data_IF_221837625597
#
_entry.id   IF_221837625597
#
_cell.length_a   1.000
_cell.length_b   1.000
_cell.length_c   1.000
_cell.angle_alpha   90.00
_cell.angle_beta   90.00
_cell.angle_gamma   90.00
#
_symmetry.space_group_name_H-M   'P 1'
#
loop_
_entity.id
_entity.type
_entity.pdbx_description
1 polymer ?
#
# COMPACT_ATOMS: atom_id res chain seq x y z
N UNK A 1 -6.51 -17.93 20.89
CA UNK A 1 -5.67 -17.41 19.70
C UNK A 1 -5.22 -18.94 18.93
N UNK A 2 -4.41 -18.63 17.61
CA UNK A 2 -3.50 -19.81 17.11
C UNK A 2 -2.42 -20.39 18.29
N UNK A 3 -2.99 -21.83 18.29
CA UNK A 3 -1.36 -22.41 19.18
C UNK A 3 -0.47 -23.02 18.25
N UNK A 4 0.55 -22.66 18.33
CA UNK A 4 1.61 -23.54 17.07
C UNK A 4 2.58 -23.69 18.19
N UNK A 5 3.65 -24.61 18.01
CA UNK A 5 2.68 -26.05 17.14
C UNK A 5 1.25 -26.52 17.14
N UNK A 6 0.58 -26.78 16.83
CA UNK A 6 -0.44 -27.97 16.55
C UNK A 6 -0.52 -29.09 16.05
N UNK A 7 -0.99 -30.39 16.52
CA UNK A 7 -1.20 -31.24 16.09
C UNK A 7 -2.61 -31.33 15.40
N UNK A 8 -2.07 -31.74 14.00
CA UNK A 8 -3.87 -32.44 12.74
C UNK A 8 -3.30 -33.77 12.35
N UNK A 9 -3.81 -34.61 12.41
CA UNK A 9 -4.01 -35.91 11.41
C UNK A 9 -2.39 -36.42 11.82
N UNK A 10 -2.08 -36.16 12.99
CA UNK A 10 -0.43 -36.95 13.65
C UNK A 10 0.35 -35.74 12.93
N UNK A 11 0.39 -35.06 12.40
CA UNK A 11 1.42 -34.01 11.66
C UNK A 11 1.36 -32.98 12.94
N UNK A 12 2.78 -32.13 13.08
CA UNK A 12 2.54 -31.12 13.62
C UNK A 12 3.16 -29.57 12.32
N UNK A 13 1.82 -29.06 12.47
CA UNK A 13 2.23 -27.63 11.89
C UNK A 13 2.28 -25.90 12.80
N UNK A 14 3.67 -25.73 12.33
CA UNK A 14 4.22 -24.53 13.03
C UNK A 14 3.68 -23.08 12.45
N UNK A 15 2.65 -23.01 11.17
CA UNK A 15 1.76 -21.84 10.99
C UNK A 15 0.75 -22.15 10.41
N UNK A 16 0.12 -21.73 10.01
CA UNK A 16 -1.89 -22.06 9.22
C UNK A 16 -1.18 -22.98 8.03
N UNK A 17 -2.67 -23.80 7.71
CA UNK A 17 -2.21 -24.79 6.69
C UNK A 17 -4.32 -24.89 5.99
N UNK A 18 -3.90 -25.04 4.79
CA UNK A 18 -5.18 -25.20 3.95
C UNK A 18 -5.54 -26.55 3.80
N UNK A 19 -4.68 -27.75 4.82
CA UNK A 19 -4.96 -28.87 4.50
C UNK A 19 -6.31 -29.16 4.73
N UNK A 20 -7.45 -30.33 3.93
CA UNK A 20 -8.95 -30.45 4.16
C UNK A 20 -9.24 -28.91 4.23
N UNK A 21 -9.21 -28.09 4.07
CA UNK A 21 -9.89 -26.60 3.27
C UNK A 21 -9.87 -26.22 1.98
N UNK A 22 -11.19 -26.07 1.44
CA UNK A 22 -11.25 -25.82 0.19
C UNK A 22 -10.85 -24.20 -0.39
N UNK A 23 -10.22 -23.15 0.57
CA UNK A 23 -9.27 -21.99 0.28
C UNK A 23 -9.28 -21.22 1.03
N UNK A 24 -9.35 -21.84 2.79
CA UNK A 24 -9.24 -20.70 3.87
C UNK A 24 -8.42 -21.78 5.19
N UNK A 25 -6.80 -20.97 5.09
CA UNK A 25 -5.89 -21.22 5.48
C UNK A 25 -6.71 -21.29 6.94
N UNK A 26 -5.98 -22.14 8.07
CA UNK A 26 -6.73 -22.14 9.42
C UNK A 26 -5.46 -23.00 9.94
N UNK A 27 -5.90 -22.35 11.23
CA UNK A 27 -5.09 -23.06 12.60
C UNK A 27 -6.08 -23.85 13.68
N UNK A 28 -5.12 -24.71 14.78
CA UNK A 28 -6.32 -25.14 16.13
C UNK A 28 -5.86 -24.15 16.79
N UNK A 29 -6.39 -23.73 17.54
CA UNK A 29 -6.67 -23.00 18.59
C UNK A 29 -6.41 -23.71 19.90
N UNK A 30 -6.00 -25.47 19.65
CA UNK A 30 -5.21 -26.79 20.97
C UNK A 30 -3.86 -26.55 20.65
N UNK A 31 -3.14 -27.36 21.29
CA UNK A 31 -1.72 -28.25 20.98
C UNK A 31 -2.18 -29.66 20.28
N UNK A 32 -3.52 -30.15 20.35
CA UNK A 32 -3.22 -31.09 19.12
C UNK A 32 -5.03 -31.46 18.83
N UNK A 33 -5.42 -31.04 17.46
CA UNK A 33 -6.44 -31.05 16.79
C UNK A 33 -7.17 -32.33 17.30
N UNK A 34 -6.65 -33.32 16.99
CA UNK A 34 -7.01 -34.97 17.14
C UNK A 34 -7.44 -35.36 18.52
N UNK A 35 -7.06 -34.60 19.06
CA UNK A 35 -7.78 -34.65 20.64
C UNK A 35 -8.50 -33.87 21.18
N UNK A 36 -8.42 -32.93 20.81
CA UNK A 36 -9.38 -31.26 21.32
C UNK A 36 -9.51 -30.42 19.89
N UNK A 37 -10.66 -30.58 19.06
CA UNK A 37 -11.03 -30.45 18.05
C UNK A 37 -11.79 -28.86 17.93
N UNK A 38 -10.43 -27.81 18.18
CA UNK A 38 -10.76 -26.26 18.28
C UNK A 38 -10.29 -25.65 17.22
N UNK A 39 -10.66 -24.74 16.75
CA UNK A 39 -9.70 -24.37 15.17
C UNK A 39 -10.39 -22.65 15.44
N UNK A 40 -9.60 -21.80 14.16
CA UNK A 40 -10.27 -20.99 13.96
C UNK A 40 -9.46 -20.61 12.13
N UNK A 41 -9.99 -19.87 11.25
CA UNK A 41 -9.76 -19.55 10.16
C UNK A 41 -8.46 -18.80 10.77
N UNK A 42 -7.34 -18.59 10.43
CA UNK A 42 -6.22 -17.63 10.16
C UNK A 42 -6.90 -16.54 9.37
N UNK A 43 -6.91 -15.33 9.96
CA UNK A 43 -7.03 -14.05 9.27
C UNK A 43 -6.34 -14.09 7.76
N UNK A 44 -7.42 -14.11 6.60
CA UNK A 44 -7.00 -14.24 5.36
C UNK A 44 -6.05 -12.83 4.96
N UNK A 45 -4.64 -13.14 4.68
CA UNK A 45 -4.24 -12.37 3.71
C UNK A 45 -4.88 -12.47 2.89
N UNK A 46 -6.11 -11.34 2.71
CA UNK A 46 -7.11 -11.47 1.53
C UNK A 46 -6.43 -10.47 0.32
N UNK A 47 -5.63 -11.23 0.05
CA UNK A 47 -4.61 -11.22 -1.13
C UNK A 47 -4.53 -12.22 -2.43
N UNK A 48 -5.35 -12.96 -2.46
CA UNK A 48 -5.42 -14.00 -3.30
C UNK A 48 -6.76 -13.81 -4.22
N UNK A 49 -7.97 -14.02 -3.78
CA UNK A 49 -9.07 -13.73 -4.62
C UNK A 49 -9.34 -12.13 -5.00
N UNK A 50 -8.72 -11.38 -3.97
CA UNK A 50 -8.86 -9.77 -4.47
C UNK A 50 -7.95 -9.42 -6.36
N UNK A 51 -6.92 -10.52 -6.59
CA UNK A 51 -5.65 -10.37 -7.31
C UNK A 51 -6.34 -10.32 -9.08
N UNK A 52 -7.83 -10.83 -9.12
CA UNK A 52 -8.06 -10.83 -10.54
C UNK A 52 -8.95 -9.59 -10.67
N UNK A 53 -8.86 -8.48 -9.87
CA UNK A 53 -9.56 -6.96 -9.99
C UNK A 53 -8.63 -6.02 -9.26
N UNK A 54 -8.46 -6.13 -8.47
CA UNK A 54 -7.24 -4.72 -8.43
C UNK A 54 -5.78 -4.67 -9.08
N UNK A 55 -6.25 -3.77 -9.94
CA UNK A 55 -5.26 -3.45 -10.22
C UNK A 55 -3.61 -2.81 -9.52
N UNK A 56 -2.23 -3.91 -9.78
CA UNK A 56 -1.21 -3.52 -9.15
C UNK A 56 -0.91 -1.93 -8.83
N UNK A 57 -0.38 -1.76 -7.48
CA UNK A 57 -0.30 -0.24 -7.63
C UNK A 57 1.06 0.49 -8.27
N UNK A 58 0.79 1.46 -8.60
CA UNK A 58 1.87 2.41 -8.86
C UNK A 58 2.98 1.82 -8.23
N UNK A 59 4.10 1.61 -9.35
CA UNK A 59 5.89 1.97 -8.70
C UNK A 59 6.10 3.05 -8.74
N UNK A 60 6.82 3.57 -8.24
CA UNK A 60 7.64 4.79 -7.96
C UNK A 60 8.33 4.46 -7.66
N UNK A 61 9.89 5.22 -7.86
CA UNK A 61 9.74 5.55 -9.17
C UNK A 61 9.93 4.57 -10.38
N UNK A 62 8.63 4.95 -11.52
CA UNK A 62 9.15 4.46 -13.18
C UNK A 62 10.03 5.34 -14.16
N UNK A 63 10.54 3.99 -14.76
CA UNK A 63 11.08 4.20 -16.01
C UNK A 63 9.99 4.42 -17.42
N UNK A 64 9.67 5.66 -17.85
CA UNK A 64 8.77 5.28 -18.75
C UNK A 64 9.63 6.39 -20.13
N UNK A 65 10.02 5.95 -21.16
CA UNK A 65 10.57 6.55 -22.51
C UNK A 65 11.96 7.01 -21.95
N UNK A 66 13.03 6.60 -21.51
CA UNK A 66 13.66 6.97 -20.33
C UNK A 66 14.01 7.63 -19.45
N UNK A 67 12.77 8.30 -18.77
CA UNK A 67 12.81 9.43 -18.13
C UNK A 67 12.03 8.78 -16.72
N UNK A 68 12.77 9.21 -15.43
CA UNK A 68 12.29 8.42 -14.25
C UNK A 68 10.85 9.33 -13.72
N UNK A 69 9.71 9.10 -13.08
CA UNK A 69 8.85 9.50 -13.00
C UNK A 69 8.40 9.11 -11.32
N UNK A 70 8.26 9.82 -10.46
CA UNK A 70 7.66 9.78 -9.24
C UNK A 70 6.26 9.88 -9.21
N UNK A 71 5.56 10.35 -9.99
CA UNK A 71 4.02 10.32 -9.72
C UNK A 71 3.33 10.18 -11.19
N UNK A 72 1.92 9.99 -10.65
CA UNK A 72 1.07 9.74 -12.23
C UNK A 72 1.60 10.68 -13.22
N UNK A 73 1.75 10.55 -14.44
CA UNK A 73 2.06 11.38 -15.56
C UNK A 73 0.51 11.07 -16.37
N UNK A 74 0.32 12.62 -17.50
CA UNK A 74 -0.75 12.19 -18.42
C UNK A 74 -0.01 11.95 -19.70
N UNK A 75 1.05 12.30 -19.65
CA UNK A 75 1.90 11.94 -20.59
C UNK A 75 1.10 10.64 -22.13
N UNK A 76 1.25 11.02 -23.09
CA UNK A 76 0.54 10.13 -23.94
C UNK A 76 -0.85 9.65 -23.49
N UNK A 77 -1.39 10.29 -22.62
CA UNK A 77 -3.12 10.08 -22.10
C UNK A 77 -3.41 11.05 -22.42
N UNK A 78 -4.99 11.13 -23.09
CA UNK A 78 -6.04 11.87 -23.56
C UNK A 78 -6.32 12.63 -21.64
N UNK A 79 -5.15 13.25 -21.43
CA UNK A 79 -5.18 13.86 -20.02
C UNK A 79 -6.12 12.99 -18.65
N UNK A 80 -5.58 11.66 -19.00
CA UNK A 80 -5.71 10.51 -17.84
C UNK A 80 -4.85 10.18 -17.41
N UNK A 81 -4.21 10.90 -15.85
CA UNK A 81 -2.67 10.44 -15.39
C UNK A 81 -3.23 9.09 -14.80
N UNK A 82 -1.73 7.93 -15.53
CA UNK A 82 -1.50 7.28 -15.70
C UNK A 82 0.08 6.93 -14.72
N UNK A 83 -0.13 5.62 -14.29
CA UNK A 83 1.20 5.10 -13.79
C UNK A 83 1.99 3.88 -14.19
N UNK A 84 3.10 3.32 -14.37
CA UNK A 84 3.63 2.35 -14.33
C UNK A 84 3.33 1.26 -13.22
N UNK A 85 3.08 -0.06 -13.44
CA UNK A 85 2.83 -0.83 -12.05
C UNK A 85 4.22 -1.98 -11.71
N UNK A 86 4.89 -1.54 -12.99
CA UNK A 86 6.34 -2.10 -12.58
C UNK A 86 7.74 -0.88 -12.34
N UNK A 87 8.69 -1.16 -11.71
CA UNK A 87 10.19 -0.27 -12.18
C UNK A 87 9.99 0.73 -13.14
N UNK A 88 9.65 -0.33 -14.43
CA UNK A 88 10.47 -0.07 -16.07
C UNK A 88 9.48 -0.69 -16.62
N UNK A 89 8.83 0.84 -17.11
CA UNK A 89 7.58 0.54 -18.70
C UNK A 89 8.20 0.32 -19.76
N UNK A 90 9.14 0.71 -19.67
CA UNK A 90 9.87 0.38 -21.01
C UNK A 90 10.25 -1.26 -21.47
N UNK A 91 10.43 -1.54 -20.57
CA UNK A 91 11.02 -2.84 -20.38
C UNK A 91 9.83 -4.02 -20.09
N UNK A 92 8.60 -3.41 -19.21
CA UNK A 92 7.59 -4.25 -18.70
C UNK A 92 6.29 -3.06 -19.06
N UNK A 93 5.63 -3.57 -19.73
CA UNK A 93 4.69 -2.41 -20.13
C UNK A 93 3.53 -2.48 -19.39
N UNK A 94 3.34 -2.83 -17.92
CA UNK A 94 2.08 -2.17 -17.00
C UNK A 94 1.81 -1.62 -16.32
N UNK A 95 0.61 -0.85 -16.68
CA UNK A 95 0.04 0.77 -16.10
C UNK A 95 -1.10 0.39 -15.62
N UNK A 96 -1.40 1.42 -14.86
CA UNK A 96 -2.61 1.66 -14.46
C UNK A 96 -3.16 3.25 -14.10
N UNK A 97 -4.28 3.76 -15.09
CA UNK A 97 -5.12 4.82 -14.91
C UNK A 97 -5.04 5.32 -13.05
N UNK A 98 -4.52 6.09 -12.99
CA UNK A 98 -4.45 7.07 -11.85
C UNK A 98 -5.88 7.37 -11.21
N UNK A 99 -6.65 6.88 -10.08
CA UNK A 99 -8.04 7.09 -10.32
C UNK A 99 -8.16 8.79 -9.55
N UNK A 100 -8.93 9.44 -10.28
CA UNK A 100 -8.61 10.67 -10.09
C UNK A 100 -9.35 11.26 -8.79
N UNK A 101 -10.54 10.17 -8.76
CA UNK A 101 -11.26 10.67 -7.61
C UNK A 101 -10.52 10.90 -6.28
N UNK A 102 -9.17 9.72 -6.30
CA UNK A 102 -7.89 10.26 -4.99
C UNK A 102 -6.67 11.11 -5.11
N UNK A 103 -6.41 11.84 -6.42
CA UNK A 103 -5.52 12.39 -6.35
C UNK A 103 -6.05 14.12 -6.65
N UNK A 104 -7.21 14.37 -7.02
CA UNK A 104 -7.57 15.84 -7.32
C UNK A 104 -8.02 16.54 -5.93
N UNK A 105 -8.38 15.81 -5.12
CA UNK A 105 -8.81 16.24 -3.68
C UNK A 105 -7.78 15.59 -2.33
N UNK A 106 -6.67 15.49 -2.88
CA UNK A 106 -5.99 15.15 -1.83
C UNK A 106 -4.97 16.11 -1.17
N UNK A 107 -5.79 17.49 -0.63
CA UNK A 107 -5.16 18.29 0.20
C UNK A 107 -5.50 19.64 -0.96
N UNK A 108 -5.02 20.81 -0.27
CA UNK A 108 -5.19 21.81 -0.77
C UNK A 108 -4.08 22.85 -2.34
N UNK A 109 -3.35 21.77 -3.02
CA UNK A 109 -2.55 21.66 -3.97
C UNK A 109 -2.98 21.08 -4.89
N UNK A 110 -4.12 20.88 -5.41
CA UNK A 110 -5.08 20.33 -6.44
C UNK A 110 -4.07 19.46 -7.21
N UNK A 111 -3.91 18.55 -6.52
CA UNK A 111 -2.78 17.19 -6.35
C UNK A 111 -1.24 17.47 -6.99
N UNK A 112 -0.60 18.64 -6.75
CA UNK A 112 1.24 18.85 -6.73
C UNK A 112 1.81 18.21 -5.99
N UNK A 113 2.92 17.89 -6.30
CA UNK A 113 3.91 16.77 -5.90
C UNK A 113 4.36 17.29 -4.67
N UNK A 114 4.71 16.41 -3.49
CA UNK A 114 5.76 16.86 -2.67
C UNK A 114 6.77 17.17 -2.73
N UNK A 115 7.39 18.47 -1.95
CA UNK A 115 8.80 18.88 -2.15
C UNK A 115 9.27 18.96 -1.25
N UNK A 116 10.40 18.36 -1.30
CA UNK A 116 11.49 17.79 0.24
C UNK A 116 12.82 18.52 -0.03
N UNK A 117 13.43 18.81 0.91
CA UNK A 117 12.77 18.72 2.34
C UNK A 117 11.76 19.96 2.51
N UNK A 118 10.68 20.31 3.30
CA UNK A 118 9.88 21.00 3.32
C UNK A 118 10.21 21.51 4.84
N UNK A 119 9.74 22.72 5.17
CA UNK A 119 9.39 23.18 6.61
C UNK A 119 8.19 23.35 6.97
N UNK A 120 7.95 22.71 8.44
CA UNK A 120 6.81 22.66 8.98
C UNK A 120 6.50 22.89 10.22
N UNK A 121 5.59 23.95 11.07
CA UNK A 121 6.32 24.33 12.72
C UNK A 121 7.59 24.46 12.93
N UNK A 122 8.61 25.16 11.99
CA UNK A 122 9.71 25.87 12.27
C UNK A 122 10.97 24.22 12.32
N UNK A 123 10.27 23.43 11.69
CA UNK A 123 10.86 22.02 11.49
C UNK A 123 10.74 21.38 10.06
N UNK A 124 12.29 20.89 9.57
CA UNK A 124 12.34 20.62 8.34
C UNK A 124 12.16 19.24 8.39
N UNK A 125 11.22 18.41 6.91
CA UNK A 125 11.04 17.31 6.92
C UNK A 125 11.62 16.73 5.70
N UNK A 126 12.27 15.29 5.55
CA UNK A 126 12.09 14.86 4.36
C UNK A 126 11.20 13.63 3.62
N UNK A 127 10.40 13.62 4.34
CA UNK A 127 9.30 12.37 3.70
C UNK A 127 8.25 13.24 4.49
N UNK A 128 7.05 11.80 4.16
CA UNK A 128 5.91 12.51 4.28
C UNK A 128 5.67 12.64 5.60
N UNK A 129 4.58 13.04 6.35
CA UNK A 129 4.05 13.37 8.18
C UNK A 129 2.89 12.83 8.21
N UNK A 130 2.61 12.52 9.42
CA UNK A 130 1.08 12.56 10.31
C UNK A 130 1.25 13.21 10.79
N UNK A 131 1.53 14.51 11.36
CA UNK A 131 1.07 15.31 12.53
C UNK A 131 0.21 16.16 11.82
N UNK A 132 -0.78 15.93 12.70
CA UNK A 132 -1.86 16.80 13.24
C UNK A 132 -2.97 15.85 12.31
N UNK A 133 -2.64 15.25 11.76
CA UNK A 133 -3.93 14.41 10.41
C UNK A 133 -4.61 13.37 11.57
N UNK A 134 -6.01 13.53 11.55
CA UNK A 134 -6.70 12.54 12.50
C UNK A 134 -7.37 11.78 11.86
N UNK A 135 -7.16 10.88 10.57
CA UNK A 135 -7.56 9.49 10.29
C UNK A 135 -5.84 9.05 10.01
N UNK A 136 -4.59 9.34 10.61
CA UNK A 136 -3.66 8.61 10.26
C UNK A 136 -3.05 8.94 9.04
N UNK A 137 -3.43 9.30 8.66
CA UNK A 137 -3.22 9.51 6.58
C UNK A 137 -1.71 10.86 6.79
N UNK A 138 -0.91 10.24 5.60
CA UNK A 138 0.14 10.77 5.73
C UNK A 138 0.16 12.17 4.26
N UNK A 139 0.43 13.25 4.77
CA UNK A 139 0.69 14.23 4.13
C UNK A 139 2.02 14.78 3.91
N UNK A 140 2.39 15.90 2.85
CA UNK A 140 3.78 16.35 2.49
C UNK A 140 3.15 17.74 1.76
N UNK A 141 4.35 18.86 2.40
CA UNK A 141 4.43 19.82 1.69
C UNK A 141 4.17 20.08 0.60
N UNK A 142 3.85 20.83 -0.29
CA UNK A 142 3.82 21.28 -1.97
C UNK A 142 4.80 22.28 -2.50
N UNK A 143 5.58 22.80 -1.47
CA UNK A 143 6.51 24.14 -1.41
C UNK A 143 7.70 23.87 -0.28
N UNK A 144 8.54 24.74 -0.48
CA UNK A 144 9.52 24.50 0.45
C UNK A 144 9.36 25.09 1.88
N UNK A 145 8.50 25.39 1.96
CA UNK A 145 7.74 26.45 3.28
C UNK A 145 6.51 26.47 3.77
N UNK A 146 5.96 25.60 3.89
CA UNK A 146 4.39 25.20 4.67
C UNK A 146 4.08 25.95 5.06
N UNK A 147 4.57 27.02 6.20
CA UNK A 147 4.12 27.38 7.47
C UNK A 147 3.93 28.91 6.72
N UNK A 148 4.56 28.82 5.24
CA UNK A 148 4.37 30.14 4.76
C UNK A 148 3.35 30.28 3.73
N UNK A 149 3.53 29.26 2.90
CA UNK A 149 2.53 28.67 1.46
C UNK A 149 0.77 28.22 1.59
N UNK A 150 1.01 27.57 2.81
CA UNK A 150 0.31 26.67 3.13
C UNK A 150 -0.25 25.52 2.13
N UNK A 151 0.12 25.27 1.22
CA UNK A 151 0.12 23.99 0.71
C UNK A 151 0.98 22.95 0.43
N UNK A 152 -0.36 21.59 0.74
CA UNK A 152 0.11 20.63 1.17
C UNK A 152 -0.39 19.47 0.03
N UNK A 153 -0.24 18.18 0.30
CA UNK A 153 -1.49 17.37 -0.65
C UNK A 153 -0.91 16.14 0.24
N UNK A 154 -2.22 14.72 0.24
CA UNK A 154 -1.34 13.74 0.61
C UNK A 154 -0.30 12.94 0.14
N UNK A 155 0.74 12.18 0.89
CA UNK A 155 1.13 11.07 0.03
C UNK A 155 0.03 9.72 -0.51
N UNK A 156 0.70 9.64 -1.74
CA UNK A 156 -0.27 8.52 -2.40
C UNK A 156 0.44 7.19 -1.93
N UNK A 157 -0.68 6.19 -1.21
CA UNK A 157 -0.46 5.08 -0.14
C UNK A 157 0.49 4.91 0.13
N UNK A 158 1.56 5.51 1.32
CA UNK A 158 2.15 5.04 1.75
C UNK A 158 1.40 4.07 3.55
N UNK A 159 0.27 3.75 3.14
CA UNK A 159 -0.51 2.89 4.07
C UNK A 159 -0.13 1.48 4.28
N UNK A 160 0.80 1.44 3.73
CA UNK A 160 1.90 -0.07 3.92
C UNK A 160 2.72 -0.15 4.20
N UNK A 161 3.66 0.91 4.97
CA UNK A 161 4.93 0.40 5.65
C UNK A 161 4.95 0.42 7.24
N UNK A 162 4.58 -0.87 7.55
CA UNK A 162 4.54 -0.80 8.83
C UNK A 162 5.42 -2.45 9.33
N UNK A 163 6.31 -2.79 9.41
CA UNK A 163 7.43 -3.34 9.79
C UNK A 163 6.46 -4.44 10.79
#
# INVERSE_FOLDING_TARGET
PCVFPFIYQGKSYSSCTEVDSLNHSWCATTSNYDKSPQWKYCAIKSLTYLYFWVPRPCVFPFIYQGKSYSSCIEIDSLNLPWCATTANYDKSPQWKYCDTKEYYNRGNSRGRSCVFPFKYKDSVFYSCINKEEKRGRFWCATTRNYDKDKRWSYCADTSKITV
#
